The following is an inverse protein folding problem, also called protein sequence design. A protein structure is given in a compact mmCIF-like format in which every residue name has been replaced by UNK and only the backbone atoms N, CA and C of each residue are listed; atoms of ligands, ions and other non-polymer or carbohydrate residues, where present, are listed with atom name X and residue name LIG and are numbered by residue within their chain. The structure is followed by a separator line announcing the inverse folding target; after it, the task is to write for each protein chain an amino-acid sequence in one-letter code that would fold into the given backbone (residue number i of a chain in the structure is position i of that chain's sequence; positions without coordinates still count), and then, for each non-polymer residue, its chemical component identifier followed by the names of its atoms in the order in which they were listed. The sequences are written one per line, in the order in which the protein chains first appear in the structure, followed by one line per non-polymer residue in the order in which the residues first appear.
data_IF_156652209666
#
_entry.id   IF_156652209666
#
_cell.length_a   1.000
_cell.length_b   1.000
_cell.length_c   1.000
_cell.angle_alpha   90.00
_cell.angle_beta   90.00
_cell.angle_gamma   90.00
#
_symmetry.space_group_name_H-M   'P 1'
#
loop_
_entity.id
_entity.type
_entity.pdbx_description
1 polymer ?
#
# COMPACT_ATOMS: atom_id res chain seq x y z
N UNK A 1 -10.09 -12.61 21.37
CA UNK A 1 -8.83 -12.29 20.19
C UNK A 1 -9.42 -10.87 19.28
N UNK A 2 -8.48 -10.14 19.27
CA UNK A 2 -8.76 -8.92 18.21
C UNK A 2 -8.91 -9.07 17.03
N UNK A 3 -9.63 -8.76 15.93
CA UNK A 3 -9.78 -8.67 15.21
C UNK A 3 -10.33 -7.94 13.70
N UNK A 4 -10.28 -7.94 12.53
CA UNK A 4 -10.34 -6.92 11.58
C UNK A 4 -11.03 -7.49 10.52
N UNK A 5 -12.44 -7.21 10.26
CA UNK A 5 -13.28 -7.46 9.09
C UNK A 5 -13.07 -6.21 8.02
N UNK A 6 -12.96 -6.48 6.87
CA UNK A 6 -13.30 -5.84 5.60
C UNK A 6 -14.02 -6.67 4.63
N UNK A 7 -15.17 -5.38 4.23
CA UNK A 7 -16.38 -6.03 3.29
C UNK A 7 -16.26 -4.99 2.41
N UNK A 8 -16.47 -5.50 0.85
CA UNK A 8 -16.69 -5.18 -0.13
C UNK A 8 -17.70 -5.25 -1.01
N UNK A 9 -18.94 -4.74 -1.16
CA UNK A 9 -20.35 -5.24 -1.95
C UNK A 9 -21.03 -4.60 -2.54
N UNK A 10 -22.08 -4.84 -3.89
CA UNK A 10 -22.80 -3.96 -3.83
C UNK A 10 -23.81 -3.38 -3.02
N UNK A 11 -23.89 -2.01 -2.87
CA UNK A 11 -25.19 -1.59 -2.16
C UNK A 11 -26.24 -1.80 -1.99
N UNK A 12 -26.61 -2.39 -0.61
CA UNK A 12 -28.33 -2.52 -0.29
C UNK A 12 -28.72 -2.72 0.99
N UNK A 13 -29.76 -2.54 1.31
CA UNK A 13 -30.38 -2.36 2.47
C UNK A 13 -30.28 -3.46 3.75
N UNK A 14 -29.67 -2.86 4.35
CA UNK A 14 -29.37 -4.07 5.81
C UNK A 14 -27.95 -4.89 5.48
N UNK A 15 -26.87 -4.57 5.07
CA UNK A 15 -25.48 -4.92 5.27
C UNK A 15 -24.80 -4.47 6.47
N UNK A 16 -25.20 -3.35 7.02
CA UNK A 16 -25.05 -3.21 8.29
C UNK A 16 -25.11 -3.91 9.20
N UNK A 17 -26.92 -4.25 9.42
CA UNK A 17 -27.35 -4.87 10.12
C UNK A 17 -26.67 -6.67 10.29
N UNK A 18 -26.54 -6.86 9.33
CA UNK A 18 -26.17 -8.06 8.80
C UNK A 18 -25.00 -8.52 9.74
N UNK A 19 -23.76 -7.70 9.31
CA UNK A 19 -22.66 -7.75 9.66
C UNK A 19 -22.77 -7.45 11.70
N UNK A 20 -23.29 -6.55 12.02
CA UNK A 20 -23.25 -5.78 13.48
C UNK A 20 -23.56 -7.40 14.54
N UNK A 21 -25.04 -7.95 13.27
CA UNK A 21 -25.69 -9.38 14.36
C UNK A 21 -24.69 -10.54 13.83
N UNK A 22 -23.88 -10.89 12.85
CA UNK A 22 -23.01 -11.64 13.01
C UNK A 22 -22.12 -11.49 13.81
N UNK A 23 -21.07 -10.35 14.21
CA UNK A 23 -20.27 -10.16 14.30
C UNK A 23 -20.85 -10.39 16.82
N UNK A 24 -22.13 -10.11 16.59
CA UNK A 24 -22.75 -10.38 17.52
C UNK A 24 -23.19 -12.09 18.04
N UNK A 25 -23.11 -12.81 16.81
CA UNK A 25 -23.64 -14.03 16.92
C UNK A 25 -22.22 -15.12 17.33
N UNK A 26 -20.90 -14.00 17.00
CA UNK A 26 -19.85 -14.88 17.29
C UNK A 26 -19.54 -14.27 18.83
N UNK A 27 -19.99 -13.44 19.48
CA UNK A 27 -19.95 -13.02 21.01
C UNK A 27 -19.05 -11.82 21.08
N UNK A 28 -19.02 -11.51 19.80
CA UNK A 28 -17.84 -9.96 19.22
C UNK A 28 -18.65 -9.16 20.02
N UNK A 29 -17.67 -8.13 20.51
CA UNK A 29 -17.87 -6.68 20.90
C UNK A 29 -17.05 -5.77 19.82
N UNK A 30 -17.76 -4.69 18.91
CA UNK A 30 -17.47 -3.74 18.10
C UNK A 30 -16.29 -2.84 18.65
N UNK A 31 -15.21 -2.44 18.46
CA UNK A 31 -14.07 -1.94 18.87
C UNK A 31 -14.27 -0.38 17.72
N UNK A 32 -14.00 -0.85 16.44
CA UNK A 32 -14.12 0.52 15.55
C UNK A 32 -14.99 0.32 13.84
N UNK A 33 -15.56 0.96 13.76
CA UNK A 33 -16.30 0.87 12.59
C UNK A 33 -16.63 1.95 11.94
N UNK A 34 -16.58 1.36 10.31
CA UNK A 34 -16.50 2.45 9.60
C UNK A 34 -17.26 1.99 7.89
N UNK A 35 -18.06 2.95 7.76
CA UNK A 35 -18.67 1.92 6.23
C UNK A 35 -19.01 3.10 5.19
N UNK A 36 -18.89 3.15 4.11
CA UNK A 36 -18.95 4.56 3.11
C UNK A 36 -19.99 3.81 2.06
N UNK A 37 -20.72 4.06 1.28
CA UNK A 37 -21.20 3.80 -0.03
C UNK A 37 -20.32 4.59 -1.39
N UNK A 38 -20.03 4.27 -2.14
CA UNK A 38 -19.72 5.21 -3.41
C UNK A 38 -20.84 5.03 -4.39
N UNK A 39 -21.74 6.15 -4.21
CA UNK A 39 -23.05 6.39 -5.13
C UNK A 39 -23.11 5.67 -6.69
N UNK A 40 -21.89 6.44 -7.37
CA UNK A 40 -21.47 6.37 -8.34
C UNK A 40 -21.55 5.10 -9.10
N UNK A 41 -20.92 3.99 -8.08
CA UNK A 41 -20.70 2.64 -8.59
C UNK A 41 -21.42 1.77 -8.14
N UNK A 42 -21.97 2.28 -7.30
CA UNK A 42 -23.12 1.76 -6.11
C UNK A 42 -22.30 0.79 -5.15
N UNK A 43 -20.92 0.61 -4.71
CA UNK A 43 -20.34 0.03 -4.36
C UNK A 43 -20.49 0.48 -2.64
N UNK A 44 -20.57 -0.49 -2.11
CA UNK A 44 -20.49 -0.44 -0.61
C UNK A 44 -19.04 -1.04 0.15
N UNK A 45 -18.01 -0.38 0.86
CA UNK A 45 -17.13 -0.99 1.41
C UNK A 45 -17.40 -0.63 3.34
N UNK A 46 -16.76 -1.59 4.38
CA UNK A 46 -16.98 -1.43 5.52
C UNK A 46 -15.97 -2.00 5.80
N UNK A 47 -15.04 -1.51 6.96
CA UNK A 47 -14.34 -2.00 8.23
C UNK A 47 -14.63 -2.05 9.60
N UNK A 48 -14.10 -3.21 10.15
CA UNK A 48 -15.25 -3.48 11.37
C UNK A 48 -14.04 -4.25 12.24
N UNK A 49 -13.30 -3.69 12.90
CA UNK A 49 -12.21 -4.22 14.44
C UNK A 49 -13.50 -4.30 15.71
N UNK A 50 -13.54 -6.04 16.10
CA UNK A 50 -14.10 -6.34 17.04
C UNK A 50 -13.33 -7.59 17.90
N UNK A 51 -13.37 -7.93 18.96
CA UNK A 51 -13.20 -8.61 19.75
C UNK A 51 -14.09 -9.37 20.42
N UNK A 52 -13.67 -10.70 19.87
CA UNK A 52 -14.24 -12.32 20.26
C UNK A 52 -13.26 -13.00 21.14
N UNK A 53 -14.26 -13.89 21.63
CA UNK A 53 -13.58 -14.58 22.94
C UNK A 53 -14.28 -16.33 21.90
N UNK A 54 -14.42 -16.18 21.14
CA UNK A 54 -14.82 -17.78 20.09
C UNK A 54 -14.02 -18.09 19.33
N UNK A 55 -13.07 -17.00 18.70
CA UNK A 55 -11.87 -17.49 18.20
C UNK A 55 -12.11 -16.84 16.36
N UNK A 56 -10.85 -16.92 15.58
CA UNK A 56 -11.26 -16.73 14.39
C UNK A 56 -12.29 -17.54 13.89
N UNK A 57 -12.51 -18.95 13.63
CA UNK A 57 -12.73 -20.16 12.77
C UNK A 57 -14.68 -19.49 13.64
N UNK A 58 -14.50 -19.18 14.71
CA UNK A 58 -15.96 -18.95 14.72
C UNK A 58 -16.49 -17.82 14.04
N UNK A 59 -16.20 -16.49 14.39
CA UNK A 59 -16.01 -15.50 13.53
C UNK A 59 -15.86 -15.52 12.40
N UNK A 60 -15.02 -16.19 11.40
CA UNK A 60 -15.67 -16.36 10.15
C UNK A 60 -16.25 -17.01 9.72
N UNK A 61 -16.91 -18.44 10.20
CA UNK A 61 -18.02 -18.84 10.25
C UNK A 61 -19.38 -17.93 9.98
N UNK A 62 -19.07 -17.46 11.41
CA UNK A 62 -20.45 -16.51 11.67
C UNK A 62 -20.69 -15.11 10.45
N UNK A 63 -19.61 -14.37 10.16
CA UNK A 63 -19.83 -13.41 9.01
C UNK A 63 -20.35 -13.91 7.72
N UNK A 64 -19.25 -15.18 7.02
CA UNK A 64 -19.62 -15.71 6.16
C UNK A 64 -20.97 -15.84 5.75
N UNK A 65 -21.71 -16.83 7.23
CA UNK A 65 -23.34 -17.27 7.17
C UNK A 65 -23.80 -15.93 6.73
N UNK A 66 -23.85 -15.13 7.55
CA UNK A 66 -24.62 -14.14 7.97
C UNK A 66 -24.69 -12.83 6.73
N UNK A 67 -23.57 -12.87 6.36
CA UNK A 67 -23.33 -12.08 4.94
C UNK A 67 -23.47 -12.38 4.10
N UNK A 68 -23.82 -14.01 3.38
CA UNK A 68 -23.88 -14.72 1.92
C UNK A 68 -24.38 -13.90 1.38
N UNK A 69 -25.76 -13.70 1.86
CA UNK A 69 -27.04 -12.81 0.87
C UNK A 69 -26.08 -12.00 -0.32
N UNK A 70 -25.36 -11.40 0.56
CA UNK A 70 -24.68 -9.86 0.38
C UNK A 70 -23.89 -10.06 -0.90
N UNK A 71 -23.20 -11.60 -0.88
CA UNK A 71 -22.27 -11.70 -1.89
C UNK A 71 -21.03 -10.98 -2.09
N UNK A 72 -20.50 -10.87 -0.80
CA UNK A 72 -19.06 -9.52 -0.56
C UNK A 72 -17.97 -10.67 -0.61
N UNK A 73 -17.24 -9.84 -1.15
CA UNK A 73 -15.40 -9.56 -1.09
C UNK A 73 -15.60 -9.37 0.71
N UNK A 74 -15.19 -10.32 1.54
CA UNK A 74 -15.32 -10.37 3.06
C UNK A 74 -13.48 -11.14 3.40
N UNK A 75 -12.79 -10.28 4.43
CA UNK A 75 -11.76 -10.71 4.40
C UNK A 75 -11.56 -10.57 6.30
N UNK A 76 -11.25 -11.40 7.06
CA UNK A 76 -10.98 -11.56 8.29
C UNK A 76 -9.75 -12.13 8.72
N UNK A 77 -9.03 -10.95 9.75
CA UNK A 77 -7.60 -11.52 10.09
C UNK A 77 -7.75 -11.02 11.72
N UNK A 78 -6.74 -11.65 12.25
CA UNK A 78 -6.51 -11.49 13.41
C UNK A 78 -5.74 -9.75 13.55
N UNK A 79 -5.45 -8.92 13.98
CA UNK A 79 -5.00 -7.29 14.35
C UNK A 79 -3.51 -7.60 14.27
N UNK A 80 -2.75 -8.78 14.76
CA UNK A 80 -1.65 -8.89 14.96
C UNK A 80 -1.04 -9.92 14.08
N UNK A 81 -1.38 -10.25 13.43
CA UNK A 81 -0.90 -10.62 11.53
C UNK A 81 -0.97 -9.63 10.56
N UNK A 82 0.68 -9.53 10.92
CA UNK A 82 0.96 -8.60 10.08
C UNK A 82 1.37 -8.86 8.71
N UNK A 83 0.81 -8.35 7.60
CA UNK A 83 0.68 -8.29 5.77
C UNK A 83 2.40 -8.32 5.91
N UNK A 84 3.03 -9.08 4.69
CA UNK A 84 4.31 -9.40 4.53
C UNK A 84 4.32 -8.60 3.29
N UNK A 85 5.56 -7.66 3.45
CA UNK A 85 5.77 -6.66 2.14
C UNK A 85 6.82 -7.35 1.76
N UNK A 86 6.99 -7.18 0.43
CA UNK A 86 8.50 -7.16 -0.20
C UNK A 86 8.33 -5.56 -0.85
N UNK A 87 9.74 -5.52 -0.66
CA UNK A 87 10.09 -4.35 -0.73
C UNK A 87 11.28 -4.18 -1.68
N UNK A 88 10.85 -3.39 -2.94
CA UNK A 88 11.67 -3.17 -3.93
C UNK A 88 12.33 -1.58 -4.00
N UNK A 89 13.50 -1.85 -4.32
CA UNK A 89 14.79 -0.21 -4.33
C UNK A 89 15.54 -0.20 -5.26
N UNK A 90 15.81 1.18 -5.54
CA UNK A 90 17.18 1.53 -6.85
C UNK A 90 18.46 2.07 -5.76
N UNK A 91 18.59 3.14 -6.04
CA UNK A 91 19.97 3.60 -5.60
C UNK A 91 19.84 4.71 -4.45
N UNK A 92 18.55 5.25 -4.47
CA UNK A 92 17.83 6.08 -3.51
C UNK A 92 17.41 5.24 -1.93
N UNK A 93 18.05 6.09 -1.35
CA UNK A 93 17.37 5.16 0.24
C UNK A 93 16.76 5.73 1.29
N UNK A 94 16.00 7.07 1.07
CA UNK A 94 15.51 7.97 2.12
C UNK A 94 14.04 7.41 2.44
N UNK A 95 13.26 6.89 1.34
CA UNK A 95 12.10 5.90 1.53
C UNK A 95 12.09 4.19 2.52
N UNK A 96 13.56 3.79 1.68
CA UNK A 96 13.69 2.52 2.86
C UNK A 96 14.43 2.90 4.38
N UNK A 97 14.89 3.80 4.32
CA UNK A 97 15.19 4.13 5.45
C UNK A 97 14.76 4.64 6.54
N UNK A 98 13.17 5.01 6.34
CA UNK A 98 12.07 5.69 6.42
C UNK A 98 11.37 4.41 7.04
N UNK A 99 10.94 3.21 6.17
CA UNK A 99 10.48 2.49 6.91
C UNK A 99 11.38 1.53 7.70
N UNK A 100 12.34 1.37 7.67
CA UNK A 100 13.12 0.27 8.16
C UNK A 100 13.44 1.09 9.51
N UNK A 101 13.39 2.67 10.26
CA UNK A 101 13.44 3.03 11.04
C UNK A 101 12.00 2.82 12.03
N UNK A 102 10.70 2.93 11.20
CA UNK A 102 9.41 2.50 11.54
C UNK A 102 9.08 1.43 11.70
N UNK A 103 9.74 0.46 11.76
CA UNK A 103 9.89 -0.68 11.84
C UNK A 103 10.60 -1.10 13.40
N UNK A 104 11.62 -0.72 13.67
CA UNK A 104 12.07 -0.67 14.49
C UNK A 104 11.59 -0.11 16.20
N UNK A 105 10.87 1.11 15.76
CA UNK A 105 10.08 1.42 16.76
C UNK A 105 8.60 0.97 16.88
N UNK A 106 8.43 -0.37 16.13
CA UNK A 106 7.20 -1.04 16.28
C UNK A 106 5.94 -0.05 15.66
N UNK A 107 5.93 0.87 14.79
CA UNK A 107 5.06 1.92 14.59
C UNK A 107 5.07 1.33 12.90
N UNK A 108 5.27 0.72 12.15
CA UNK A 108 4.80 -0.40 10.98
C UNK A 108 4.39 -1.44 11.20
N UNK A 109 3.46 -1.38 11.31
CA UNK A 109 2.65 -2.95 11.28
C UNK A 109 2.92 -4.21 10.46
N UNK A 110 3.98 -4.31 9.42
CA UNK A 110 4.34 -5.31 8.68
C UNK A 110 5.25 -5.79 9.29
N UNK A 111 5.47 -7.12 8.05
CA UNK A 111 7.01 -7.79 7.75
C UNK A 111 7.43 -7.51 7.18
N UNK A 112 9.00 -7.46 6.97
CA UNK A 112 9.69 -7.09 5.44
C UNK A 112 10.34 -9.04 5.51
N UNK A 113 10.49 -10.03 4.89
CA UNK A 113 10.94 -10.87 4.56
C UNK A 113 12.30 -10.66 3.81
N UNK A 114 12.20 -9.61 3.18
CA UNK A 114 13.18 -9.79 2.49
C UNK A 114 13.14 -8.22 1.56
N UNK A 115 14.52 -7.55 1.01
CA UNK A 115 14.67 -6.43 0.28
C UNK A 115 15.23 -6.94 -1.19
N UNK A 116 14.54 -6.50 -2.19
CA UNK A 116 15.20 -6.31 -3.58
C UNK A 116 15.17 -5.00 -4.04
N UNK A 117 16.79 -5.39 -5.06
CA UNK A 117 16.87 -4.25 -5.58
C UNK A 117 17.98 -4.74 -7.01
N UNK A 118 17.69 -4.16 -7.83
CA UNK A 118 18.28 -4.04 -9.57
C UNK A 118 20.39 -3.21 -9.41
N UNK A 119 20.32 -2.78 -8.01
CA UNK A 119 21.75 -2.57 -7.67
C UNK A 119 22.44 -2.58 -6.84
N UNK A 120 23.29 -2.90 -5.96
CA UNK A 120 24.06 -3.47 -4.86
C UNK A 120 24.34 -2.21 -3.84
N UNK A 121 24.23 -0.92 -3.92
CA UNK A 121 24.51 0.23 -3.56
C UNK A 121 23.72 0.26 -1.87
N UNK A 122 22.74 -0.40 -2.17
CA UNK A 122 21.97 -0.50 -0.75
C UNK A 122 22.04 -1.93 0.12
N UNK A 123 22.79 -2.87 0.22
CA UNK A 123 22.73 -3.89 0.05
C UNK A 123 23.85 -3.72 1.69
N UNK A 124 24.87 -2.60 2.15
CA UNK A 124 25.17 -2.58 3.26
C UNK A 124 24.38 -1.85 4.13
N UNK A 125 23.47 -1.01 3.84
CA UNK A 125 22.28 -0.70 4.76
C UNK A 125 21.23 -1.60 5.13
N UNK A 126 20.85 -2.13 4.17
CA UNK A 126 19.45 -3.42 4.68
C UNK A 126 20.17 -4.65 5.23
N UNK A 127 21.25 -5.23 5.29
CA UNK A 127 22.56 -6.14 5.49
C UNK A 127 22.65 -5.76 7.23
N UNK A 128 22.94 -4.49 7.58
CA UNK A 128 23.30 -3.63 8.94
C UNK A 128 21.89 -3.84 9.67
N UNK A 129 20.62 -3.33 9.24
CA UNK A 129 19.52 -3.35 9.62
C UNK A 129 18.96 -4.97 10.36
N UNK A 130 19.74 -6.10 9.67
CA UNK A 130 19.49 -7.49 9.79
C UNK A 130 18.56 -8.17 8.46
N UNK A 131 18.06 -7.19 7.55
CA UNK A 131 17.30 -7.50 6.79
C UNK A 131 17.98 -8.31 5.42
N UNK A 132 17.13 -9.41 5.03
CA UNK A 132 17.62 -9.88 3.54
C UNK A 132 17.63 -9.47 2.44
N UNK A 133 18.56 -9.35 1.93
CA UNK A 133 19.04 -8.45 0.33
C UNK A 133 19.58 -9.20 -0.54
N UNK A 134 18.39 -9.04 -1.50
CA UNK A 134 18.20 -9.82 -3.10
C UNK A 134 18.85 -9.16 -4.09
N UNK A 135 19.88 -8.93 -4.80
CA UNK A 135 20.62 -7.99 -5.92
C UNK A 135 19.86 -8.94 -7.00
N UNK A 136 19.29 -8.15 -7.98
CA UNK A 136 18.30 -8.54 -9.38
C UNK A 136 18.60 -8.07 -10.08
N UNK A 137 19.69 -7.80 -11.01
CA UNK A 137 20.05 -6.82 -11.95
C UNK A 137 18.89 -6.80 -13.05
N UNK A 138 19.03 -5.93 -13.52
CA UNK A 138 17.87 -5.94 -15.33
C UNK A 138 18.51 -5.16 -16.04
N UNK A 139 18.11 -5.61 -17.48
CA UNK A 139 18.04 -4.54 -18.68
C UNK A 139 16.92 -4.93 -19.63
N UNK A 140 16.83 -4.34 -20.71
CA UNK A 140 15.59 -4.61 -21.09
C UNK A 140 15.60 -6.07 -21.99
N UNK A 141 16.61 -6.42 -22.03
CA UNK A 141 16.43 -8.15 -22.68
C UNK A 141 16.48 -9.34 -21.37
N UNK A 142 16.85 -8.50 -19.84
CA UNK A 142 16.84 -9.92 -18.94
C UNK A 142 15.43 -9.83 -17.88
N UNK A 143 14.63 -8.26 -18.62
CA UNK A 143 13.63 -7.74 -17.62
C UNK A 143 12.07 -8.63 -17.50
N UNK A 144 11.77 -9.81 -18.41
CA UNK A 144 11.04 -10.83 -18.25
C UNK A 144 11.19 -11.89 -16.84
N UNK A 145 12.44 -12.48 -17.33
CA UNK A 145 13.41 -13.11 -16.27
C UNK A 145 13.39 -12.58 -14.87
N UNK A 146 13.81 -11.20 -14.83
CA UNK A 146 13.82 -11.03 -13.25
C UNK A 146 12.67 -10.60 -12.52
N UNK A 147 11.61 -10.30 -13.65
CA UNK A 147 10.29 -10.06 -13.04
C UNK A 147 9.81 -11.81 -12.33
N UNK A 148 10.17 -12.59 -13.77
CA UNK A 148 9.64 -14.60 -12.98
C UNK A 148 9.94 -14.58 -11.94
N UNK A 149 11.44 -13.96 -11.92
CA UNK A 149 12.52 -14.63 -10.43
C UNK A 149 11.37 -13.91 -8.87
N UNK A 150 11.31 -12.39 -9.47
CA UNK A 150 10.51 -11.75 -8.59
C UNK A 150 9.26 -12.42 -8.22
N UNK A 151 8.66 -12.81 -9.13
CA UNK A 151 7.20 -13.73 -8.80
C UNK A 151 7.19 -14.81 -7.89
N UNK A 152 8.49 -15.57 -8.58
CA UNK A 152 9.04 -16.86 -7.56
C UNK A 152 9.18 -16.73 -5.91
N UNK A 153 10.13 -15.08 -5.74
CA UNK A 153 9.98 -14.78 -4.58
C UNK A 153 9.04 -14.80 -3.63
N UNK A 154 7.58 -13.75 -4.31
CA UNK A 154 6.49 -13.69 -3.78
C UNK A 154 6.32 -14.53 -3.43
N UNK A 155 6.12 -15.68 -4.09
CA UNK A 155 4.99 -17.32 -3.77
C UNK A 155 5.92 -17.86 -2.69
N UNK A 156 7.23 -17.56 -2.70
CA UNK A 156 8.29 -18.39 -1.59
C UNK A 156 7.95 -17.50 -0.40
N UNK A 157 8.28 -16.62 -0.31
CA UNK A 157 8.00 -15.44 1.36
C UNK A 157 7.01 -15.51 1.36
N UNK A 158 6.02 -15.72 0.82
CA UNK A 158 4.66 -15.69 1.27
C UNK A 158 3.87 -14.21 1.20
N UNK A 159 4.21 -13.53 0.05
CA UNK A 159 4.31 -12.05 0.69
C UNK A 159 2.56 -11.40 -0.13
N UNK A 160 2.31 -11.03 0.51
CA UNK A 160 1.34 -10.18 0.28
C UNK A 160 0.45 -8.89 -0.21
N UNK A 161 1.98 -8.11 -0.35
CA UNK A 161 1.76 -6.91 -1.45
C UNK A 161 3.49 -6.50 -1.35
N UNK A 162 3.59 -5.37 -2.20
CA UNK A 162 4.71 -5.20 -2.76
C UNK A 162 4.59 -3.31 -2.72
N UNK A 163 6.04 -3.14 -2.19
CA UNK A 163 5.97 -2.06 -2.21
C UNK A 163 7.30 -1.39 -2.77
N UNK A 164 6.70 0.04 -3.58
CA UNK A 164 8.12 0.42 -4.46
C UNK A 164 8.58 1.39 -3.70
N UNK A 165 9.70 1.47 -3.23
CA UNK A 165 10.49 2.32 -2.54
C UNK A 165 11.34 3.22 -3.19
N UNK A 166 11.21 3.84 -4.04
CA UNK A 166 12.04 4.55 -5.05
C UNK A 166 12.47 3.30 -6.33
N UNK A 167 11.79 2.27 -6.84
CA UNK A 167 12.17 1.26 -7.28
C UNK A 167 11.76 1.85 -8.78
N UNK A 168 13.10 2.22 -9.60
CA UNK A 168 12.96 2.80 -10.86
C UNK A 168 12.84 2.41 -12.18
N UNK A 169 12.42 1.12 -11.91
CA UNK A 169 12.32 0.38 -13.49
C UNK A 169 10.50 0.03 -13.20
N UNK A 170 10.01 0.62 -14.49
CA UNK A 170 8.60 0.45 -15.02
C UNK A 170 8.12 -1.40 -14.94
N UNK A 171 7.43 -1.64 -14.45
CA UNK A 171 6.93 -3.03 -14.02
C UNK A 171 6.23 -3.33 -15.94
N UNK A 172 5.84 -4.58 -16.09
CA UNK A 172 5.32 -4.81 -17.15
C UNK A 172 4.40 -4.97 -16.97
N UNK A 173 3.06 -5.07 -17.47
CA UNK A 173 1.28 -5.17 -17.50
C UNK A 173 1.44 -6.74 -17.29
N UNK A 174 2.14 -7.99 -17.52
CA UNK A 174 1.69 -9.22 -16.83
C UNK A 174 2.04 -9.51 -14.98
N UNK A 175 3.31 -8.23 -14.99
CA UNK A 175 3.51 -8.47 -13.32
C UNK A 175 2.75 -7.62 -12.50
N UNK A 176 1.75 -6.59 -13.02
CA UNK A 176 1.09 -5.81 -12.63
C UNK A 176 -0.27 -6.76 -12.49
N UNK A 177 -0.85 -7.02 -13.61
CA UNK A 177 -1.86 -8.25 -13.21
C UNK A 177 -1.80 -9.68 -12.55
N UNK A 178 -0.41 -9.85 -12.11
CA UNK A 178 -0.21 -10.86 -11.14
C UNK A 178 -0.75 -10.24 -9.88
N UNK A 179 -0.58 -9.16 -9.68
CA UNK A 179 -0.70 -8.14 -7.66
C UNK A 179 -1.53 -6.92 -8.01
N UNK A 180 -3.01 -7.67 -8.78
CA UNK A 180 -4.09 -6.30 -8.82
C UNK A 180 -4.36 -5.98 -7.31
N UNK A 181 -3.91 -4.74 -7.61
CA UNK A 181 -4.27 -4.12 -5.98
C UNK A 181 -3.73 -4.24 -5.05
N UNK A 182 -2.29 -4.88 -5.09
CA UNK A 182 -1.48 -5.15 -4.68
C UNK A 182 0.45 -4.89 -4.31
N UNK A 183 0.01 -3.58 -5.23
CA UNK A 183 1.70 -3.23 -5.13
C UNK A 183 1.27 -1.27 -5.13
N UNK A 184 2.23 -0.97 -4.00
CA UNK A 184 2.20 0.64 -3.82
C UNK A 184 3.24 1.02 -4.42
N UNK A 185 3.13 2.22 -5.03
CA UNK A 185 4.48 3.36 -5.64
C UNK A 185 4.31 4.52 -5.24
N UNK A 186 5.80 5.08 -4.46
CA UNK A 186 5.75 6.39 -4.44
C UNK A 186 5.94 7.30 -5.56
N UNK A 187 5.38 7.96 -6.27
CA UNK A 187 5.94 9.07 -7.27
C UNK A 187 5.97 10.16 -6.38
N UNK A 188 7.41 11.20 -6.95
CA UNK A 188 8.07 11.63 -6.50
C UNK A 188 7.44 13.31 -7.18
N UNK A 189 6.20 13.58 -7.40
CA UNK A 189 5.19 14.48 -7.63
C UNK A 189 4.01 14.56 -7.62
N UNK A 190 3.34 15.27 -6.98
CA UNK A 190 1.49 15.78 -6.77
C UNK A 190 1.04 15.52 -7.75
N UNK A 191 0.60 14.20 -8.32
CA UNK A 191 -0.11 13.89 -9.73
C UNK A 191 -1.50 14.44 -9.13
N UNK A 192 -1.89 15.10 -10.29
CA UNK A 192 -1.17 14.91 -11.89
C UNK A 192 -0.25 15.07 -12.50
N UNK A 193 0.22 16.28 -11.64
CA UNK A 193 0.99 16.96 -12.30
C UNK A 193 3.03 16.32 -12.70
N UNK A 194 3.28 16.99 -13.23
CA UNK A 194 4.73 16.36 -13.74
C UNK A 194 5.24 14.77 -13.66
N UNK A 195 4.22 14.13 -14.74
CA UNK A 195 4.55 12.74 -15.07
C UNK A 195 5.90 12.49 -15.82
N UNK A 196 6.53 11.09 -15.29
CA UNK A 196 7.90 10.91 -16.56
C UNK A 196 8.80 11.81 -15.69
N UNK A 197 10.25 11.91 -16.70
CA UNK A 197 11.23 12.05 -15.74
C UNK A 197 11.88 13.29 -15.54
N UNK A 198 12.72 13.49 -14.25
CA UNK A 198 13.24 14.52 -13.61
C UNK A 198 12.00 15.58 -13.07
N UNK A 199 10.75 15.63 -12.35
CA UNK A 199 9.60 15.93 -12.14
C UNK A 199 10.15 17.23 -11.21
N UNK A 200 10.93 17.07 -10.55
CA UNK A 200 11.13 18.59 -9.54
C UNK A 200 12.03 19.63 -10.28
N UNK A 201 12.66 18.94 -11.88
CA UNK A 201 13.33 19.93 -12.64
C UNK A 201 12.30 20.41 -13.43
N UNK A 202 11.25 19.85 -14.03
CA UNK A 202 9.79 20.56 -14.58
C UNK A 202 9.78 21.49 -13.35
N UNK A 203 9.24 20.83 -11.96
CA UNK A 203 8.39 21.61 -11.07
C UNK A 203 9.08 23.17 -10.80
N UNK A 204 10.54 23.01 -11.06
CA UNK A 204 11.34 23.86 -10.95
C UNK A 204 11.12 25.71 -11.87
N UNK A 205 11.90 24.34 -13.03
CA UNK A 205 11.28 25.16 -14.55
C UNK A 205 10.14 25.95 -14.90
N UNK A 206 8.90 25.70 -14.23
CA UNK A 206 7.41 25.67 -14.11
C UNK A 206 6.98 26.97 -13.30
N UNK A 207 7.98 27.47 -12.40
CA UNK A 207 8.58 28.45 -11.18
C UNK A 207 6.70 28.15 -9.85
N UNK A 208 6.54 26.75 -9.56
CA UNK A 208 5.22 26.03 -8.76
C UNK A 208 5.67 26.85 -7.29
N UNK A 209 4.68 26.66 -7.23
CA UNK A 209 5.05 27.46 -4.87
C UNK A 209 4.66 26.12 -4.31
N UNK A 210 4.40 25.01 -4.72
CA UNK A 210 4.20 23.72 -3.83
C UNK A 210 4.91 22.46 -5.01
N UNK A 211 5.53 21.57 -4.16
CA UNK A 211 5.55 20.32 -4.56
C UNK A 211 5.01 19.20 -4.05
N UNK A 212 5.14 18.17 -4.48
CA UNK A 212 4.81 17.29 -3.36
C UNK A 212 5.25 15.25 -4.11
N UNK A 213 4.39 14.88 -3.27
CA UNK A 213 4.53 13.15 -3.71
C UNK A 213 3.10 12.43 -3.42
N UNK A 214 2.92 11.48 -4.52
CA UNK A 214 1.79 10.55 -4.49
C UNK A 214 2.16 9.48 -4.26
N UNK A 215 1.40 8.46 -3.02
CA UNK A 215 1.24 7.47 -3.11
C UNK A 215 0.27 6.67 -3.81
N UNK A 216 0.25 5.71 -4.72
CA UNK A 216 -0.62 5.58 -5.43
C UNK A 216 -0.49 3.38 -5.52
N UNK A 217 -1.58 2.87 -5.75
CA UNK A 217 -1.72 1.30 -6.28
C UNK A 217 -1.13 1.74 -7.71
N UNK A 218 -0.11 0.62 -8.14
CA UNK A 218 0.57 0.30 -9.41
C UNK A 218 -0.72 -0.26 -10.16
N UNK A 219 -0.53 0.28 -11.69
CA UNK A 219 -1.90 -0.41 -12.41
C UNK A 219 -0.87 -1.00 -13.44
N UNK A 220 -1.38 -1.23 -15.23
CA UNK A 220 -0.76 -1.42 -16.18
C UNK A 220 -0.47 0.13 -16.65
N UNK A 221 -1.49 1.00 -16.42
CA UNK A 221 -1.10 2.35 -16.65
C UNK A 221 -0.61 3.13 -16.03
N UNK A 222 0.85 3.29 -16.51
CA UNK A 222 1.85 4.31 -15.71
C UNK A 222 1.69 5.23 -15.03
N UNK A 223 2.07 5.54 -13.56
CA UNK A 223 1.51 6.50 -12.80
C UNK A 223 -0.21 7.38 -12.80
N UNK A 224 -1.05 6.00 -13.11
CA UNK A 224 -2.12 6.67 -13.57
C UNK A 224 -3.38 5.52 -12.48
N UNK A 225 -2.77 4.50 -11.11
CA UNK A 225 -3.78 3.87 -10.72
C UNK A 225 -3.90 4.83 -9.61
N UNK A 226 -4.94 4.10 -8.90
CA UNK A 226 -5.73 4.69 -7.34
C UNK A 226 -4.82 5.09 -6.36
N UNK A 227 -5.02 6.54 -6.40
CA UNK A 227 -4.16 7.28 -5.52
C UNK A 227 -4.42 7.19 -4.05
N UNK A 228 -3.66 6.85 -3.22
CA UNK A 228 -3.57 6.43 -1.80
C UNK A 228 -3.71 7.28 -0.79
N UNK A 229 -2.74 8.29 -1.11
CA UNK A 229 -1.81 9.34 0.13
C UNK A 229 -1.74 10.55 -1.11
N UNK A 230 -1.69 11.58 -0.54
CA UNK A 230 -0.47 12.72 -1.13
C UNK A 230 -0.39 13.69 -0.49
N UNK A 231 0.74 14.06 -0.16
CA UNK A 231 1.57 15.58 0.49
C UNK A 231 2.13 16.17 -0.04
N UNK A 232 2.36 17.81 0.35
CA UNK A 232 2.65 18.96 -0.39
C UNK A 232 3.80 19.43 0.52
N UNK A 233 4.81 19.85 0.58
CA UNK A 233 5.67 21.41 0.81
C UNK A 233 6.04 22.23 0.21
N UNK A 234 5.50 23.68 0.47
CA UNK A 234 5.83 25.10 0.25
C UNK A 234 7.31 25.01 0.10
N UNK A 235 7.58 25.68 -1.57
CA UNK A 235 8.38 26.29 -2.24
C UNK A 235 8.65 27.25 -2.38
N UNK A 236 9.66 28.26 -3.09
CA UNK A 236 9.87 29.67 -3.09
C UNK A 236 10.69 29.44 -4.36
N UNK A 237 10.61 31.28 -4.88
CA UNK A 237 11.92 31.52 -6.09
C UNK A 237 13.16 31.40 -5.99
N UNK A 238 13.32 31.41 -4.23
CA UNK A 238 14.53 31.13 -3.79
C UNK A 238 15.39 29.47 -4.07
N UNK A 239 14.65 28.90 -4.10
CA UNK A 239 14.76 27.35 -3.84
C UNK A 239 15.38 26.87 -5.48
N UNK A 240 16.27 26.25 -5.30
CA UNK A 240 17.30 25.94 -6.53
C UNK A 240 16.40 24.19 -6.46
N UNK A 241 16.73 23.58 -7.97
CA UNK A 241 16.36 22.71 -8.11
C UNK A 241 16.41 21.23 -7.14
N UNK A 242 18.37 21.46 -6.52
CA UNK A 242 18.38 20.24 -5.65
C UNK A 242 17.89 20.92 -4.31
N UNK A 243 17.38 22.05 -3.58
CA UNK A 243 16.37 22.15 -2.60
C UNK A 243 15.29 21.27 -2.74
N UNK A 244 15.01 21.87 -4.09
CA UNK A 244 13.63 20.99 -4.11
C UNK A 244 13.65 19.21 -4.33
N UNK A 245 14.91 18.62 -4.94
CA UNK A 245 14.77 17.26 -4.40
C UNK A 245 14.74 16.80 -3.05
N UNK A 246 15.74 17.53 -2.00
CA UNK A 246 15.78 17.64 -0.57
C UNK A 246 14.41 17.56 0.00
N UNK A 247 13.91 18.31 -0.31
CA UNK A 247 12.13 19.00 0.70
C UNK A 247 11.44 17.33 -0.13
N UNK A 248 11.89 17.22 -1.36
CA UNK A 248 10.83 15.70 -2.08
C UNK A 248 10.93 14.72 -1.45
N UNK A 249 12.10 14.65 -1.16
CA UNK A 249 12.61 13.33 -0.45
C UNK A 249 11.76 13.30 0.93
N UNK A 250 11.76 13.92 1.55
CA UNK A 250 10.92 14.23 2.92
C UNK A 250 9.41 13.99 2.92
N UNK A 251 8.83 14.72 1.88
CA UNK A 251 7.51 14.10 1.49
C UNK A 251 7.46 12.56 1.09
N UNK A 252 8.18 12.43 -0.03
CA UNK A 252 8.05 11.17 -0.36
C UNK A 252 7.97 9.89 0.92
N UNK A 253 9.12 9.89 1.67
CA UNK A 253 9.15 8.93 2.96
C UNK A 253 8.24 9.06 3.93
N UNK A 254 7.36 10.34 4.11
CA UNK A 254 5.98 10.52 4.73
C UNK A 254 4.75 10.01 4.16
N UNK A 255 4.79 10.29 3.11
CA UNK A 255 3.84 9.63 1.99
C UNK A 255 3.95 8.41 1.66
N UNK A 256 4.80 7.66 1.47
CA UNK A 256 4.76 6.18 1.15
C UNK A 256 4.63 5.25 2.77
N UNK A 257 5.53 5.88 3.80
CA UNK A 257 5.60 5.20 5.19
C UNK A 257 3.43 5.17 5.61
N UNK A 258 2.84 6.13 5.43
CA UNK A 258 1.63 6.34 5.58
C UNK A 258 0.70 5.25 5.12
N UNK A 259 1.05 5.57 3.39
CA UNK A 259 0.18 4.71 2.79
C UNK A 259 0.33 2.89 3.03
N UNK A 260 1.85 2.83 3.31
CA UNK A 260 1.86 0.96 3.88
C UNK A 260 1.16 1.15 5.64
N UNK A 261 1.20 2.09 6.15
CA UNK A 261 0.80 1.86 7.47
C UNK A 261 -0.95 1.65 7.13
N UNK A 262 -1.65 2.59 6.26
CA UNK A 262 -3.16 2.42 6.11
C UNK A 262 -3.33 0.85 5.16
N UNK A 263 -2.72 0.40 4.44
CA UNK A 263 -2.87 -0.79 3.70
C UNK A 263 -2.35 -2.17 5.29
N UNK A 264 -1.46 -2.07 5.66
CA UNK A 264 -0.65 -2.85 6.43
C UNK A 264 -2.09 -3.17 7.69
N UNK A 265 -2.85 -2.11 7.69
CA UNK A 265 -4.42 -1.82 8.54
C UNK A 265 -6.01 -2.17 8.18
N UNK A 266 -5.66 -2.74 7.06
CA UNK A 266 -6.90 -2.76 6.20
C UNK A 266 -8.01 -1.88 5.73
N UNK A 267 -7.20 -0.52 5.90
CA UNK A 267 -7.83 1.04 5.92
C UNK A 267 -8.52 1.43 4.26
N UNK A 268 -7.83 0.30 3.35
CA UNK A 268 -7.50 0.91 1.88
C UNK A 268 -8.54 0.22 1.16
N UNK A 269 -9.64 0.71 0.44
CA UNK A 269 -10.42 -0.15 -0.18
C UNK A 269 -10.37 0.35 -1.70
N UNK A 270 -10.27 -0.41 -2.67
CA UNK A 270 -10.01 -0.01 -4.37
C UNK A 270 -11.62 0.20 -4.57
N UNK A 271 -12.10 1.28 -5.52
CA UNK A 271 -13.31 1.42 -5.12
C UNK A 271 -13.86 1.86 -7.24
N UNK A 272 -13.77 1.25 -8.46
CA UNK A 272 -13.32 2.05 -9.13
C UNK A 272 -12.15 1.95 -9.62
N UNK A 273 -12.09 3.89 -9.85
CA UNK A 273 -10.25 4.27 -10.33
C UNK A 273 -9.52 5.23 -8.98
N UNK A 274 -10.06 4.82 -7.82
CA UNK A 274 -10.15 5.89 -6.77
C UNK A 274 -10.09 4.45 -5.66
N UNK A 275 -9.69 5.17 -4.41
CA UNK A 275 -9.31 4.60 -3.16
C UNK A 275 -10.23 5.22 -2.01
N UNK A 276 -11.31 4.57 -1.09
CA UNK A 276 -11.94 4.95 -0.08
C UNK A 276 -10.62 4.18 1.07
N UNK A 277 -9.97 5.68 1.94
CA UNK A 277 -9.64 5.64 3.32
C UNK A 277 -9.90 5.62 3.90
N UNK A 278 -10.16 4.77 5.03
CA UNK A 278 -10.50 4.71 6.57
C UNK A 278 -9.49 5.90 7.43
N UNK A 279 -9.97 6.09 8.54
CA UNK A 279 -9.53 6.94 9.51
C UNK A 279 -8.99 6.15 10.48
#
# INVERSE_FOLDING_TARGET
MDLIASLQCADQPGIVHAMTSAVLACGGNIIENQQFTDEPTNTFVMRTRFETSQGLDAAQKSLHEGLSKFSPDLHIRPTDEKPRALVLVTKESHCLRDLLYLLELGELPIEIPLIVSNHEELRTLVESHGFTFKHLPINASTKAEQEKALLALIEEHSIDFVVLARYMQVLSNEFCAALPGRIINIHHSFLPGFKGAKPYHQAHARGVKIIGATAHFVTSDLDEGPIIEQDIAHVSHTSTPDDLIALGRDIERRVLAKAVRLYAQDRIFIVGQRTVVFS
#
